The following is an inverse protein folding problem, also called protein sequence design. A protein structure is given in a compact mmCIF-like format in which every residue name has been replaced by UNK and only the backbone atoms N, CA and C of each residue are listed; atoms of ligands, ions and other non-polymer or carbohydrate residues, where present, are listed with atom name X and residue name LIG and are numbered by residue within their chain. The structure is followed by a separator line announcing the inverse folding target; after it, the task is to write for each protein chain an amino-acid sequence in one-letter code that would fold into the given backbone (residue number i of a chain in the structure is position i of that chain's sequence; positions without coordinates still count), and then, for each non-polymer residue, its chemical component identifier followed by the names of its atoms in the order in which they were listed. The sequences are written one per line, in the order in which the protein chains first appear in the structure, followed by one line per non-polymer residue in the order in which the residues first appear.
data_IF_523636901320
#
_entry.id   IF_523636901320
#
_cell.length_a   1.000
_cell.length_b   1.000
_cell.length_c   1.000
_cell.angle_alpha   90.00
_cell.angle_beta   90.00
_cell.angle_gamma   90.00
#
_symmetry.space_group_name_H-M   'P 1'
#
loop_
_entity.id
_entity.type
_entity.pdbx_description
1 polymer ?
#
# COMPACT_ATOMS: atom_id res chain seq x y z
N UNK A 1 -48.67 27.92 -13.88
CA UNK A 1 -48.81 28.44 -12.49
C UNK A 1 -48.13 29.11 -11.98
N UNK A 2 -47.79 30.48 -12.12
CA UNK A 2 -48.16 31.86 -11.73
C UNK A 2 -48.84 31.89 -10.20
N UNK A 3 -47.98 32.62 -9.03
CA UNK A 3 -48.34 33.89 -9.10
C UNK A 3 -47.23 34.86 -8.32
N UNK A 4 -46.56 35.29 -8.54
CA UNK A 4 -46.38 36.72 -8.45
C UNK A 4 -46.20 37.49 -7.42
N UNK A 5 -45.82 38.66 -7.41
CA UNK A 5 -46.09 39.75 -5.87
C UNK A 5 -45.29 40.34 -5.19
N UNK A 6 -44.41 41.26 -4.85
CA UNK A 6 -44.59 42.49 -5.19
C UNK A 6 -43.14 43.61 -5.20
N UNK A 7 -42.97 44.04 -6.25
CA UNK A 7 -41.99 45.65 -6.54
C UNK A 7 -42.97 46.62 -6.86
N UNK A 8 -42.93 47.74 -6.06
CA UNK A 8 -43.24 48.74 -6.01
C UNK A 8 -43.28 49.52 -4.82
N UNK A 9 -42.47 50.91 -4.66
CA UNK A 9 -42.45 52.17 -5.91
C UNK A 9 -41.64 53.21 -4.19
N UNK A 10 -41.05 54.33 -5.26
CA UNK A 10 -41.00 55.58 -4.95
C UNK A 10 -40.16 55.74 -3.87
N UNK A 11 -38.95 56.41 -4.08
CA UNK A 11 -38.58 57.66 -5.15
C UNK A 11 -38.76 59.09 -4.40
N UNK A 12 -37.68 59.73 -3.92
CA UNK A 12 -37.39 61.11 -3.42
C UNK A 12 -35.88 61.42 -3.63
N UNK A 13 -35.75 62.39 -4.36
CA UNK A 13 -34.64 63.15 -5.12
C UNK A 13 -33.61 63.89 -4.42
N UNK A 14 -32.54 64.03 -5.16
CA UNK A 14 -31.76 64.96 -4.54
C UNK A 14 -31.14 66.22 -3.52
N UNK A 15 -30.32 65.84 -3.04
CA UNK A 15 -30.21 66.99 -2.71
C UNK A 15 -27.96 67.72 -2.88
N UNK A 16 -27.43 68.17 -3.22
CA UNK A 16 -26.23 68.12 -3.06
C UNK A 16 -25.47 68.71 -2.00
N UNK A 17 -24.11 67.90 -2.05
CA UNK A 17 -22.71 68.14 -1.65
C UNK A 17 -22.76 69.52 -0.59
N UNK A 18 -21.22 69.14 0.15
CA UNK A 18 -19.95 69.16 -0.34
C UNK A 18 -19.13 68.10 0.63
N UNK A 19 -18.31 67.39 0.19
CA UNK A 19 -17.18 66.91 0.63
C UNK A 19 -15.83 67.80 1.69
N UNK A 20 -15.86 67.23 2.65
CA UNK A 20 -15.12 68.08 3.63
C UNK A 20 -13.68 66.71 3.41
N UNK A 21 -12.49 67.02 3.12
CA UNK A 21 -11.55 66.72 3.29
C UNK A 21 -10.83 66.13 4.88
N UNK A 22 -10.58 65.39 5.15
CA UNK A 22 -9.81 65.25 6.72
C UNK A 22 -8.78 63.94 6.27
N UNK A 23 -7.29 64.72 6.58
CA UNK A 23 -6.15 64.12 6.63
C UNK A 23 -6.10 63.15 7.89
N UNK A 24 -5.76 62.12 8.07
CA UNK A 24 -4.91 61.25 8.89
C UNK A 24 -3.56 60.77 8.50
N UNK A 25 -2.59 60.83 9.49
CA UNK A 25 -1.38 60.13 9.51
C UNK A 25 -1.50 58.79 9.64
N UNK A 26 -0.08 58.27 8.70
CA UNK A 26 0.46 57.10 9.11
C UNK A 26 0.20 56.48 10.64
N UNK A 27 -0.41 55.25 10.77
CA UNK A 27 0.09 53.95 11.92
C UNK A 27 0.46 52.85 10.85
N UNK A 28 2.06 52.69 10.84
CA UNK A 28 2.59 51.67 9.88
C UNK A 28 2.70 50.23 10.55
N UNK A 29 1.47 49.02 10.30
CA UNK A 29 1.68 47.86 11.42
C UNK A 29 1.18 47.22 9.80
N UNK A 30 2.29 46.22 9.95
CA UNK A 30 1.73 45.02 8.55
C UNK A 30 0.60 44.25 9.45
N UNK A 31 -0.33 43.69 8.99
CA UNK A 31 -1.23 42.64 9.21
C UNK A 31 -0.59 41.59 10.06
N UNK A 32 -0.83 40.82 10.76
CA UNK A 32 -0.30 39.75 11.67
C UNK A 32 -0.80 38.57 10.61
N UNK A 33 -0.16 38.66 9.43
CA UNK A 33 -0.58 37.28 8.95
C UNK A 33 0.49 35.59 9.19
N UNK A 34 1.94 36.50 9.76
CA UNK A 34 3.29 35.85 9.71
C UNK A 34 3.36 34.91 11.13
N UNK A 35 2.26 35.32 11.98
CA UNK A 35 1.71 34.76 13.53
C UNK A 35 1.31 33.56 13.78
N UNK A 36 -0.07 33.23 12.52
CA UNK A 36 -0.62 32.04 12.55
C UNK A 36 -0.05 31.02 11.93
N UNK A 37 0.54 30.95 10.59
CA UNK A 37 1.80 30.06 10.49
C UNK A 37 2.66 29.23 10.99
N UNK A 38 3.30 30.70 11.99
CA UNK A 38 4.28 29.94 12.60
C UNK A 38 3.77 29.53 13.84
N UNK A 39 2.61 29.34 14.62
CA UNK A 39 1.89 28.79 15.19
C UNK A 39 1.52 27.34 15.10
N UNK A 40 0.62 27.58 13.39
CA UNK A 40 0.41 26.27 13.18
C UNK A 40 1.73 25.01 12.69
N UNK A 41 2.67 26.16 12.18
CA UNK A 41 4.18 24.75 12.13
C UNK A 41 4.38 24.55 13.28
N UNK A 42 4.27 25.50 15.01
CA UNK A 42 4.37 24.86 15.84
C UNK A 42 3.75 23.47 16.12
N UNK A 43 2.63 23.50 16.35
CA UNK A 43 1.44 22.48 16.79
C UNK A 43 2.11 21.34 16.05
N UNK A 44 1.82 21.49 14.67
CA UNK A 44 2.43 20.34 13.49
C UNK A 44 3.47 19.74 14.14
N UNK A 45 4.35 20.26 14.96
CA UNK A 45 5.68 20.04 14.76
C UNK A 45 5.49 19.28 16.37
N UNK A 46 4.64 19.96 17.31
CA UNK A 46 4.33 18.56 18.68
C UNK A 46 3.65 17.74 19.04
N UNK A 47 2.63 17.66 17.27
CA UNK A 47 1.97 16.69 16.95
C UNK A 47 3.27 15.49 16.59
N UNK A 48 3.84 15.64 15.71
CA UNK A 48 5.18 15.02 15.11
C UNK A 48 5.79 14.35 15.80
N UNK A 49 6.30 14.95 17.30
CA UNK A 49 6.75 14.61 18.40
C UNK A 49 6.06 13.77 18.89
N UNK A 50 4.99 13.98 19.60
CA UNK A 50 3.84 13.02 20.22
C UNK A 50 3.74 11.91 19.49
N UNK A 51 3.80 11.35 18.52
CA UNK A 51 3.01 10.44 17.35
C UNK A 51 4.50 9.49 17.37
N UNK A 52 5.86 10.18 17.09
CA UNK A 52 6.92 9.93 17.23
C UNK A 52 7.47 8.59 18.53
N UNK A 53 6.57 9.42 19.91
CA UNK A 53 7.07 9.61 21.02
C UNK A 53 6.18 8.00 21.40
N UNK A 54 4.96 7.99 20.87
CA UNK A 54 3.98 6.68 21.03
C UNK A 54 4.32 6.11 20.24
N UNK A 55 4.92 6.01 19.34
CA UNK A 55 5.55 4.99 18.18
C UNK A 55 6.19 4.11 19.52
N UNK A 56 7.86 4.67 19.95
CA UNK A 56 8.78 4.46 20.16
C UNK A 56 8.38 3.93 21.19
N UNK A 57 7.01 4.12 22.58
CA UNK A 57 6.71 3.53 23.23
C UNK A 57 6.45 2.40 23.17
N UNK A 58 5.26 1.73 22.19
CA UNK A 58 4.80 1.28 21.85
C UNK A 58 5.55 -0.28 21.28
N UNK A 59 6.50 0.02 20.43
CA UNK A 59 8.02 -0.42 19.94
C UNK A 59 9.36 -0.11 19.94
N UNK A 60 9.29 -0.78 21.46
CA UNK A 60 11.19 -0.03 21.80
C UNK A 60 12.37 -0.53 20.88
N UNK A 61 11.45 -1.67 19.92
CA UNK A 61 12.86 -2.16 19.29
C UNK A 61 12.67 -1.39 18.14
N UNK A 62 11.78 -0.90 17.51
CA UNK A 62 11.78 -0.12 16.06
C UNK A 62 12.57 1.42 16.16
N UNK A 63 13.73 1.65 15.49
CA UNK A 63 14.34 2.63 15.33
C UNK A 63 13.56 3.24 14.60
N UNK A 64 13.02 4.72 14.97
CA UNK A 64 11.72 5.84 14.09
C UNK A 64 12.56 6.34 13.03
N UNK A 65 14.09 6.39 13.23
CA UNK A 65 14.71 7.49 12.72
C UNK A 65 15.04 6.37 11.05
N UNK A 66 15.52 4.77 11.31
CA UNK A 66 15.46 4.30 10.36
C UNK A 66 13.95 4.10 9.58
N UNK A 67 12.73 3.97 9.94
CA UNK A 67 11.57 4.08 9.56
C UNK A 67 11.08 5.17 8.41
N UNK A 68 11.78 6.43 8.86
CA UNK A 68 11.65 7.77 8.25
C UNK A 68 12.21 8.06 6.86
N UNK A 69 13.39 7.64 6.65
CA UNK A 69 14.34 7.26 5.91
C UNK A 69 14.26 6.50 4.59
N UNK A 70 13.82 4.70 5.34
CA UNK A 70 13.16 4.25 4.52
C UNK A 70 11.82 4.83 3.34
N UNK A 71 10.89 5.36 4.20
CA UNK A 71 9.76 6.03 3.22
C UNK A 71 10.46 7.31 2.71
N UNK A 72 11.01 8.12 3.00
CA UNK A 72 11.96 9.22 1.98
C UNK A 72 12.44 8.80 0.94
N UNK A 73 13.05 7.37 1.24
CA UNK A 73 13.53 7.16 -0.05
C UNK A 73 12.57 6.12 -0.95
N UNK A 74 11.59 5.71 -0.35
CA UNK A 74 11.29 4.29 -1.13
C UNK A 74 9.42 4.98 -1.41
N UNK A 75 9.25 5.96 -0.57
CA UNK A 75 7.90 6.08 -0.65
C UNK A 75 7.58 7.65 -0.19
N UNK A 76 8.11 8.58 -0.43
CA UNK A 76 8.05 9.91 -0.45
C UNK A 76 6.62 10.53 0.06
N UNK A 77 5.72 9.31 -1.07
CA UNK A 77 4.24 10.20 -1.23
C UNK A 77 3.28 10.23 0.17
N UNK A 78 3.97 9.10 0.63
CA UNK A 78 3.26 8.81 2.40
C UNK A 78 3.78 9.48 3.22
N UNK A 79 5.40 9.47 3.48
CA UNK A 79 5.62 10.41 4.25
C UNK A 79 5.11 11.94 4.49
N UNK A 80 4.51 12.32 3.01
CA UNK A 80 4.09 13.78 2.92
C UNK A 80 2.55 13.51 3.31
N UNK A 81 1.96 12.52 3.23
CA UNK A 81 0.74 12.21 3.71
C UNK A 81 0.67 12.06 5.44
N UNK A 82 1.72 12.11 5.68
CA UNK A 82 1.89 11.60 7.58
C UNK A 82 2.22 13.41 7.74
N UNK A 83 3.44 13.64 7.60
CA UNK A 83 3.23 15.09 7.77
C UNK A 83 2.06 16.55 7.81
N UNK A 84 1.31 16.09 6.10
CA UNK A 84 -0.43 16.84 6.08
C UNK A 84 -0.81 16.74 7.47
N UNK A 85 -1.06 15.31 7.58
CA UNK A 85 -2.04 14.88 8.98
C UNK A 85 -1.19 15.43 9.80
N UNK A 86 -0.24 15.15 10.28
CA UNK A 86 0.53 16.37 11.28
C UNK A 86 -0.47 17.76 11.14
N UNK A 87 -0.57 18.50 10.14
CA UNK A 87 -0.79 19.88 10.37
C UNK A 87 -2.53 20.18 10.44
N UNK A 88 -3.23 19.00 9.75
CA UNK A 88 -4.68 18.99 8.99
C UNK A 88 -5.45 18.14 10.64
N UNK A 89 -4.83 17.09 10.75
CA UNK A 89 -5.94 16.09 10.93
C UNK A 89 -4.97 15.36 12.19
N UNK A 90 -4.42 16.06 13.49
CA UNK A 90 -3.81 15.72 14.46
C UNK A 90 -4.09 14.16 15.17
N UNK A 91 -5.31 14.16 15.43
CA UNK A 91 -6.43 12.93 15.68
C UNK A 91 -5.51 11.64 15.29
N UNK A 92 -5.57 11.95 13.85
CA UNK A 92 -5.37 10.35 12.87
C UNK A 92 -3.61 10.28 12.67
N UNK A 93 -3.10 10.91 12.67
CA UNK A 93 -1.23 11.41 12.84
C UNK A 93 -0.44 10.29 13.57
N UNK A 94 -0.77 9.63 14.22
CA UNK A 94 -0.47 8.55 15.10
C UNK A 94 -0.88 7.14 14.74
N UNK A 95 -2.05 6.72 14.86
CA UNK A 95 -2.51 5.83 14.10
C UNK A 95 -1.96 5.59 12.66
N UNK A 96 -1.82 5.98 11.68
CA UNK A 96 -1.15 6.50 10.28
C UNK A 96 0.66 6.36 10.94
N UNK A 97 1.29 6.94 11.54
CA UNK A 97 2.09 6.72 11.48
C UNK A 97 2.82 4.67 11.82
N UNK A 98 1.53 4.19 13.20
CA UNK A 98 1.69 3.25 13.43
C UNK A 98 1.10 2.19 12.81
N UNK A 99 0.64 2.70 11.75
CA UNK A 99 0.37 1.78 10.27
C UNK A 99 1.93 1.93 9.35
N UNK A 100 2.44 2.80 9.26
CA UNK A 100 3.22 2.76 8.34
C UNK A 100 4.61 1.80 9.17
N UNK A 101 4.93 2.11 10.20
CA UNK A 101 5.85 1.12 11.13
C UNK A 101 5.09 -0.12 11.20
N UNK A 102 3.84 -0.61 10.60
CA UNK A 102 3.78 -2.69 10.73
C UNK A 102 4.06 -2.93 9.18
N UNK A 103 3.83 -1.97 8.39
CA UNK A 103 4.36 -2.09 6.74
C UNK A 103 5.97 -2.32 6.63
N UNK A 104 6.69 -1.28 7.50
CA UNK A 104 8.15 -1.06 7.50
C UNK A 104 8.90 -2.28 8.15
N UNK A 105 8.14 -3.19 9.14
CA UNK A 105 8.36 -4.01 9.85
C UNK A 105 8.29 -5.23 9.44
N UNK A 106 7.12 -5.17 8.86
CA UNK A 106 6.80 -6.69 7.61
C UNK A 106 7.76 -6.63 6.83
N UNK A 107 8.41 -5.72 5.94
CA UNK A 107 9.14 -5.65 4.72
C UNK A 107 10.89 -6.14 5.68
N UNK A 108 11.47 -5.04 6.62
CA UNK A 108 12.86 -4.98 7.24
C UNK A 108 12.89 -6.73 7.46
N UNK A 109 11.75 -7.57 8.41
CA UNK A 109 12.03 -9.14 8.74
C UNK A 109 12.50 -9.76 8.06
N UNK A 110 11.68 -9.81 6.59
CA UNK A 110 12.49 -10.66 6.03
C UNK A 110 13.53 -10.48 4.72
N UNK A 111 14.34 -9.26 5.66
CA UNK A 111 15.76 -8.58 4.55
C UNK A 111 16.89 -10.23 4.83
N UNK A 112 17.12 -10.17 5.67
CA UNK A 112 18.25 -11.36 5.59
C UNK A 112 17.32 -13.02 5.81
N UNK A 113 16.21 -13.41 5.82
CA UNK A 113 15.74 -14.40 5.42
C UNK A 113 15.61 -15.12 3.90
N UNK A 114 15.06 -13.83 3.32
CA UNK A 114 14.94 -13.66 1.69
C UNK A 114 14.95 -12.46 1.27
N UNK A 115 16.48 -12.41 0.62
CA UNK A 115 16.93 -11.16 0.01
C UNK A 115 16.10 -10.65 -0.97
N UNK A 116 15.97 -11.73 -1.82
CA UNK A 116 15.32 -11.79 -3.24
C UNK A 116 13.87 -11.09 -2.67
N UNK A 117 13.07 -11.54 -2.11
CA UNK A 117 11.17 -11.21 -1.34
C UNK A 117 11.70 -9.80 -0.95
N UNK A 118 12.55 -9.70 -0.25
CA UNK A 118 12.82 -8.49 0.17
C UNK A 118 12.93 -6.84 -0.96
N UNK A 119 13.85 -7.31 -1.61
CA UNK A 119 13.77 -6.14 -3.15
C UNK A 119 12.87 -6.65 -3.71
N UNK A 120 11.86 -7.53 -3.90
CA UNK A 120 10.81 -7.46 -4.62
C UNK A 120 9.77 -6.89 -4.00
N UNK A 121 9.57 -6.97 -2.44
CA UNK A 121 8.58 -5.78 -1.92
C UNK A 121 9.25 -4.44 -1.86
N UNK A 122 10.49 -3.98 -2.08
CA UNK A 122 10.47 -2.35 -2.05
C UNK A 122 10.40 -2.18 -3.32
N UNK A 123 10.86 -2.71 -4.31
CA UNK A 123 10.38 -2.33 -5.58
C UNK A 123 9.06 -2.25 -5.71
N UNK A 124 8.22 -3.41 -5.22
CA UNK A 124 6.89 -3.10 -5.86
C UNK A 124 6.29 -1.96 -4.70
N UNK A 125 6.83 -1.20 -3.48
CA UNK A 125 6.61 -0.38 -2.33
C UNK A 125 7.05 0.97 -3.33
N UNK A 126 8.32 1.27 -4.29
CA UNK A 126 8.40 2.30 -4.94
C UNK A 126 7.35 2.21 -6.08
N UNK A 127 6.93 1.23 -6.82
CA UNK A 127 6.37 1.18 -7.98
C UNK A 127 4.54 2.16 -7.48
N UNK A 128 4.36 1.47 -6.26
CA UNK A 128 2.81 2.01 -6.02
C UNK A 128 2.92 3.46 -5.25
N UNK A 129 4.12 3.45 -5.03
CA UNK A 129 4.27 5.51 -4.70
C UNK A 129 4.33 6.12 -5.73
N UNK A 130 4.85 5.51 -6.90
CA UNK A 130 4.49 6.15 -7.69
C UNK A 130 3.32 6.33 -8.76
N UNK A 131 2.61 5.29 -8.95
CA UNK A 131 0.94 5.27 -9.12
C UNK A 131 0.25 6.18 -7.82
N UNK A 132 0.39 6.47 -6.82
CA UNK A 132 -0.24 7.09 -5.90
C UNK A 132 0.21 8.66 -6.70
N UNK A 133 1.54 8.94 -6.74
CA UNK A 133 1.99 10.42 -6.97
C UNK A 133 1.39 11.11 -8.49
N UNK A 134 1.42 9.86 -9.62
CA UNK A 134 0.95 9.90 -10.94
C UNK A 134 -0.79 10.42 -10.31
N UNK A 135 -1.58 9.55 -9.91
CA UNK A 135 -3.03 9.86 -9.60
C UNK A 135 -3.19 10.88 -9.33
N UNK A 136 -2.77 11.55 -7.77
CA UNK A 136 -2.79 12.98 -7.42
C UNK A 136 -2.01 14.11 -8.47
N UNK A 137 -1.39 13.80 -9.42
CA UNK A 137 -1.02 14.79 -10.21
C UNK A 137 -1.97 14.57 -11.42
N UNK A 138 -2.54 13.66 -11.88
CA UNK A 138 -3.80 13.70 -12.60
C UNK A 138 -4.89 14.10 -12.22
N UNK A 139 -5.15 13.82 -10.80
CA UNK A 139 -6.18 14.81 -10.34
C UNK A 139 -6.34 16.40 -10.42
N UNK A 140 -5.27 16.66 -9.81
CA UNK A 140 -4.84 18.27 -10.02
C UNK A 140 -4.93 18.61 -11.51
N UNK A 141 -4.27 18.20 -12.03
CA UNK A 141 -4.29 18.59 -13.25
C UNK A 141 -5.61 18.49 -14.18
N UNK A 142 -6.63 17.87 -14.01
CA UNK A 142 -8.07 17.30 -14.45
C UNK A 142 -8.68 18.70 -13.78
N UNK A 143 -8.62 19.82 -12.70
CA UNK A 143 -8.99 20.77 -12.39
C UNK A 143 -9.32 22.06 -13.75
N UNK A 144 -10.03 22.45 -13.92
CA UNK A 144 -9.79 24.26 -14.95
C UNK A 144 -8.81 24.82 -13.98
N UNK A 145 -8.12 25.66 -14.90
CA UNK A 145 -7.06 26.57 -14.42
C UNK A 145 -7.53 27.65 -13.66
N UNK A 146 -7.98 28.28 -13.07
CA UNK A 146 -7.98 29.80 -12.91
C UNK A 146 -7.78 31.01 -14.05
N UNK A 147 -6.24 30.92 -14.21
CA UNK A 147 -6.01 32.20 -15.28
C UNK A 147 -6.81 32.20 -16.59
N UNK A 148 -7.35 30.89 -17.18
CA UNK A 148 -8.40 30.62 -18.20
C UNK A 148 -7.48 31.16 -19.95
N UNK A 149 -6.49 31.07 -19.51
CA UNK A 149 -5.88 31.65 -20.97
C UNK A 149 -5.88 30.34 -21.67
N UNK A 150 -5.50 30.28 -22.79
CA UNK A 150 -5.93 29.24 -23.92
C UNK A 150 -4.39 28.43 -24.03
N UNK A 151 -3.55 29.13 -23.93
CA UNK A 151 -1.96 28.78 -23.86
C UNK A 151 -1.57 28.03 -22.61
N UNK A 152 -1.95 28.71 -21.36
CA UNK A 152 -2.00 27.40 -19.97
C UNK A 152 -3.12 26.63 -20.37
N UNK A 153 -4.10 26.71 -20.40
CA UNK A 153 -5.37 25.64 -20.88
C UNK A 153 -4.74 24.12 -21.70
N UNK A 154 -4.49 24.79 -22.80
CA UNK A 154 -3.00 23.83 -24.02
C UNK A 154 -2.33 22.97 -23.15
N UNK A 155 -0.94 23.62 -22.71
CA UNK A 155 -0.10 22.57 -22.02
C UNK A 155 -0.53 22.20 -20.67
N UNK A 156 -1.93 22.63 -19.80
CA UNK A 156 -2.01 21.32 -18.71
C UNK A 156 -2.85 20.20 -18.99
N UNK A 157 -3.70 20.59 -20.23
CA UNK A 157 -4.26 19.26 -21.20
C UNK A 157 -3.35 18.12 -21.60
N UNK A 158 -1.70 18.74 -22.51
CA UNK A 158 -0.56 17.83 -22.51
C UNK A 158 -0.07 17.75 -22.08
N UNK A 159 0.24 18.16 -20.72
CA UNK A 159 0.86 17.54 -19.11
C UNK A 159 -0.20 16.61 -18.41
N UNK A 160 -1.41 16.44 -18.65
CA UNK A 160 -2.35 15.35 -18.36
C UNK A 160 -2.65 14.60 -19.28
N UNK A 161 -2.13 14.61 -20.51
CA UNK A 161 -2.03 13.32 -21.42
C UNK A 161 -1.15 12.40 -21.08
N UNK A 162 0.37 13.45 -20.95
CA UNK A 162 1.29 12.86 -20.51
C UNK A 162 1.68 11.74 -19.32
N UNK A 163 1.31 12.32 -18.00
CA UNK A 163 1.21 12.07 -16.95
C UNK A 163 0.01 10.57 -17.12
N UNK A 164 -1.10 10.53 -17.62
CA UNK A 164 -2.27 9.46 -17.88
C UNK A 164 -1.01 7.88 -18.80
N UNK A 165 -0.39 8.73 -19.96
CA UNK A 165 0.13 7.74 -20.37
C UNK A 165 1.38 6.92 -19.59
N UNK A 166 1.87 8.03 -18.53
CA UNK A 166 2.93 7.32 -17.72
C UNK A 166 2.39 6.58 -16.74
N UNK A 167 1.23 7.00 -16.30
CA UNK A 167 0.52 5.82 -15.41
C UNK A 167 -0.25 4.94 -16.27
N UNK A 168 -0.70 4.70 -17.18
CA UNK A 168 -1.01 3.26 -18.09
C UNK A 168 -0.06 2.20 -18.21
N UNK A 169 1.06 2.93 -18.43
CA UNK A 169 2.57 2.18 -19.18
C UNK A 169 3.17 1.67 -17.38
N UNK A 170 2.71 1.94 -16.08
CA UNK A 170 3.38 1.74 -14.88
C UNK A 170 2.10 0.60 -14.21
N UNK A 171 0.83 0.24 -14.64
CA UNK A 171 -0.09 -0.52 -14.54
C UNK A 171 0.40 -1.10 -15.31
N UNK A 172 0.46 -1.02 -16.39
CA UNK A 172 1.25 -2.27 -17.44
C UNK A 172 2.51 -3.23 -17.40
N UNK A 173 3.37 -2.00 -17.06
CA UNK A 173 4.19 -2.90 -16.39
C UNK A 173 4.05 -3.54 -14.93
N UNK A 174 3.54 -3.10 -14.02
CA UNK A 174 2.87 -3.94 -12.39
C UNK A 174 2.21 -5.26 -12.93
N UNK A 175 1.26 -5.01 -13.93
CA UNK A 175 0.37 -6.25 -14.32
C UNK A 175 1.45 -7.44 -14.74
N UNK A 176 2.17 -6.69 -15.93
CA UNK A 176 3.26 -8.09 -16.37
C UNK A 176 4.24 -8.74 -15.76
N UNK A 177 4.63 -7.98 -14.60
CA UNK A 177 5.58 -8.39 -13.57
C UNK A 177 4.69 -9.84 -12.72
N UNK A 178 3.43 -8.78 -12.71
CA UNK A 178 2.88 -9.65 -11.59
C UNK A 178 2.50 -11.10 -12.43
N UNK A 179 2.23 -11.23 -13.32
CA UNK A 179 1.61 -12.40 -13.91
C UNK A 179 2.64 -13.41 -14.13
N UNK A 180 3.95 -12.54 -14.71
CA UNK A 180 4.90 -13.31 -15.01
C UNK A 180 4.89 -14.01 -13.72
N UNK A 181 5.45 -13.46 -12.06
CA UNK A 181 5.55 -14.26 -11.00
C UNK A 181 5.53 -15.24 -10.83
N UNK A 182 2.97 -14.76 -10.91
CA UNK A 182 2.27 -15.79 -10.68
C UNK A 182 2.63 -17.57 -11.58
N UNK A 183 3.01 -16.83 -12.86
CA UNK A 183 3.60 -17.89 -13.51
C UNK A 183 4.51 -19.06 -13.52
N UNK A 184 5.63 -18.46 -12.80
CA UNK A 184 6.96 -18.89 -12.27
C UNK A 184 6.64 -19.75 -10.57
N UNK A 185 5.86 -19.03 -9.97
CA UNK A 185 5.39 -19.49 -8.77
C UNK A 185 4.35 -20.95 -8.72
N UNK A 186 3.63 -20.81 -9.79
CA UNK A 186 2.88 -22.42 -10.43
C UNK A 186 3.74 -23.12 -10.92
N UNK A 187 4.37 -23.09 -11.53
CA UNK A 187 5.80 -23.85 -12.28
C UNK A 187 6.36 -24.80 -10.99
N UNK A 188 6.94 -23.68 -10.30
CA UNK A 188 7.48 -24.37 -9.13
C UNK A 188 6.65 -25.38 -8.25
N UNK A 189 5.43 -24.39 -8.11
CA UNK A 189 4.38 -25.22 -7.13
C UNK A 189 4.01 -26.95 -7.90
N UNK A 190 4.14 -26.90 -8.94
CA UNK A 190 3.66 -28.21 -10.15
C UNK A 190 5.05 -29.04 -9.91
N UNK A 191 6.44 -28.41 -10.23
CA UNK A 191 7.56 -29.43 -10.10
C UNK A 191 7.30 -30.16 -8.16
N UNK A 192 7.10 -29.23 -7.25
CA UNK A 192 6.84 -29.73 -6.21
C UNK A 192 5.77 -30.75 -5.99
N UNK A 193 4.75 -30.51 -6.58
CA UNK A 193 3.61 -31.52 -6.58
C UNK A 193 3.95 -33.15 -7.28
N UNK A 194 4.49 -32.70 -8.14
CA UNK A 194 5.11 -34.07 -9.23
C UNK A 194 6.33 -34.89 -8.22
N UNK A 195 6.77 -33.92 -7.30
CA UNK A 195 8.31 -34.74 -6.39
C UNK A 195 7.12 -35.27 -5.46
N UNK A 196 6.27 -34.74 -4.69
CA UNK A 196 5.67 -35.37 -3.72
C UNK A 196 5.35 -36.59 -4.32
N UNK A 197 4.39 -36.48 -5.44
CA UNK A 197 3.85 -37.66 -5.79
C UNK A 197 4.93 -39.10 -6.35
N UNK A 198 5.81 -38.69 -6.74
CA UNK A 198 6.90 -39.80 -7.30
C UNK A 198 7.39 -40.15 -5.66
N UNK A 199 7.28 -39.25 -4.46
CA UNK A 199 7.92 -40.12 -3.10
C UNK A 199 6.44 -40.75 -2.67
N UNK A 200 5.69 -40.09 -3.12
CA UNK A 200 4.39 -41.12 -2.51
C UNK A 200 4.69 -42.81 -3.52
N UNK A 201 4.52 -42.91 -4.23
CA UNK A 201 4.65 -43.41 -5.24
C UNK A 201 5.83 -44.85 -4.92
N UNK A 202 7.51 -44.35 -4.73
CA UNK A 202 8.19 -44.75 -4.18
C UNK A 202 8.23 -45.30 -2.76
N UNK A 203 7.31 -44.75 -2.09
CA UNK A 203 6.92 -45.04 -0.71
C UNK A 203 5.61 -46.37 -0.85
N UNK A 204 5.17 -46.40 -1.53
CA UNK A 204 3.76 -47.53 -2.03
C UNK A 204 4.87 -48.98 -2.67
N UNK A 205 5.55 -48.47 -3.81
CA UNK A 205 6.61 -49.44 -4.31
C UNK A 205 7.25 -50.25 -3.29
N UNK A 206 8.56 -49.48 -2.02
CA UNK A 206 8.48 -49.80 -0.88
C UNK A 206 8.29 -50.29 0.44
N UNK A 207 7.04 -50.11 -0.12
CA UNK A 207 6.04 -50.39 1.34
C UNK A 207 5.88 -51.85 2.03
N UNK A 208 6.23 -53.07 1.03
CA UNK A 208 6.73 -54.48 2.05
C UNK A 208 8.56 -54.36 2.72
N UNK A 209 9.15 -53.67 2.02
CA UNK A 209 10.41 -53.72 2.99
C UNK A 209 10.52 -52.36 3.93
N UNK A 210 9.55 -51.56 3.73
CA UNK A 210 9.48 -50.61 4.80
C UNK A 210 8.67 -51.43 6.18
N UNK A 211 7.62 -51.94 5.64
CA UNK A 211 7.04 -52.99 6.67
C UNK A 211 7.76 -53.81 7.51
N UNK A 212 9.01 -54.56 6.88
CA UNK A 212 9.53 -55.71 7.45
C UNK A 212 10.73 -54.86 8.13
N UNK A 213 11.40 -54.30 7.24
CA UNK A 213 12.22 -52.97 8.70
C UNK A 213 11.77 -52.58 9.67
N UNK A 214 10.07 -51.97 9.59
CA UNK A 214 9.64 -51.41 10.79
C UNK A 214 9.63 -52.40 12.04
N UNK A 215 9.02 -53.82 11.26
CA UNK A 215 8.50 -55.06 12.64
C UNK A 215 9.93 -55.42 13.13
N UNK A 216 11.17 -55.71 12.13
CA UNK A 216 12.28 -55.97 12.85
C UNK A 216 13.21 -55.34 13.71
N UNK A 217 12.74 -53.99 13.37
CA UNK A 217 13.28 -53.02 14.81
C UNK A 217 12.72 -52.80 15.99
N UNK A 218 11.01 -53.21 15.73
CA UNK A 218 10.07 -53.44 16.91
C UNK A 218 10.40 -54.70 17.45
N UNK A 219 10.75 -55.38 17.30
CA UNK A 219 10.01 -57.16 17.31
C UNK A 219 11.85 -57.55 17.74
N UNK A 220 12.50 -57.58 17.21
CA UNK A 220 13.99 -58.46 16.73
C UNK A 220 13.51 -59.31 15.98
N UNK A 221 12.43 -59.72 15.65
CA UNK A 221 12.38 -61.20 14.60
C UNK A 221 12.27 -60.69 13.11
N UNK A 222 12.48 -61.17 12.42
CA UNK A 222 12.16 -61.49 10.90
C UNK A 222 10.62 -61.19 10.72
N UNK A 223 10.77 -60.80 9.44
CA UNK A 223 8.95 -60.47 9.39
C UNK A 223 8.30 -61.86 8.67
N UNK A 224 6.88 -61.95 9.17
CA UNK A 224 6.70 -63.15 9.10
C UNK A 224 5.90 -63.54 7.79
N UNK A 225 6.48 -64.52 6.99
CA UNK A 225 6.33 -65.07 5.74
C UNK A 225 4.40 -65.52 5.80
N UNK A 226 3.69 -65.06 5.45
CA UNK A 226 2.22 -65.80 5.25
C UNK A 226 2.49 -66.87 4.28
N UNK A 227 1.16 -67.99 4.50
CA UNK A 227 1.17 -68.97 4.11
C UNK A 227 0.41 -68.49 2.58
N UNK A 228 0.81 -69.05 1.67
CA UNK A 228 0.05 -68.90 0.12
C UNK A 228 -1.13 -68.03 0.18
N UNK A 229 -1.90 -68.81 0.95
CA UNK A 229 -3.61 -68.68 0.82
C UNK A 229 -4.30 -67.50 1.70
N UNK A 230 -3.22 -66.98 2.38
CA UNK A 230 -3.16 -65.15 2.73
C UNK A 230 -2.78 -63.96 2.26
N UNK A 231 -2.01 -65.23 1.07
CA UNK A 231 -1.46 -63.62 0.21
C UNK A 231 -2.04 -63.44 -0.55
N UNK A 232 -2.96 -63.96 -1.31
CA UNK A 232 -4.16 -63.94 -2.12
C UNK A 232 -5.19 -62.69 -1.40
N UNK A 233 -5.97 -63.24 -0.29
CA UNK A 233 -6.51 -62.43 0.13
C UNK A 233 -6.51 -61.19 0.22
N UNK A 234 -4.97 -60.55 0.61
CA UNK A 234 -4.71 -59.58 1.36
C UNK A 234 -4.49 -58.27 -0.37
N UNK A 235 -4.50 -59.09 -1.56
CA UNK A 235 -4.16 -58.10 -2.90
C UNK A 235 -5.52 -57.74 -3.23
N UNK A 236 -6.71 -58.63 -2.77
CA UNK A 236 -7.87 -57.92 -2.95
C UNK A 236 -8.83 -57.29 -2.25
N UNK A 237 -8.07 -56.74 -1.07
CA UNK A 237 -8.26 -55.53 -0.37
C UNK A 237 -7.51 -54.10 -0.55
N UNK A 238 -6.44 -53.92 -1.77
CA UNK A 238 -5.99 -52.72 -2.15
C UNK A 238 -7.36 -52.10 -2.43
N UNK A 239 -7.90 -50.93 -2.55
CA UNK A 239 -9.05 -50.71 -3.43
C UNK A 239 -7.96 -50.02 -4.75
N UNK A 240 -8.98 -50.52 -5.81
CA UNK A 240 -8.55 -50.10 -7.71
C UNK A 240 -8.64 -48.84 -7.15
N UNK A 241 -7.44 -48.17 -7.74
CA UNK A 241 -6.80 -46.85 -8.00
C UNK A 241 -8.33 -46.50 -9.07
N UNK A 242 -9.01 -45.41 -8.36
CA UNK A 242 -9.95 -43.95 -8.94
C UNK A 242 -9.54 -43.61 -10.15
N UNK A 243 -9.73 -43.58 -11.08
CA UNK A 243 -9.16 -43.03 -12.29
C UNK A 243 -9.38 -41.59 -11.78
N UNK A 244 -8.47 -40.94 -12.21
CA UNK A 244 -8.28 -39.21 -12.16
C UNK A 244 -9.50 -38.83 -12.75
N UNK A 245 -10.45 -37.59 -11.97
CA UNK A 245 -10.77 -36.43 -12.76
C UNK A 245 -10.44 -36.04 -14.13
#
# INVERSE_FOLDING_TARGET
MAVSLSLALTGVRAADAPIAAAKAVADNAPPPAAAGDTAMAKAAQLVRQDAVAALQRARPELVVADLLAFYRENAPDLLAEWERRCGQQPDSAESYLALLAEHYANIVKIKDEDPEEYERLLWQQRQESKVRSLSRAIQDLSRPGEDGSLGAEAARLMRLQEEKMKLRQLLEEGFDSAQQRQLVEINRLENEVRDLRRLVSERAANRQLILEQRFMVLTGEEWPQLPAEEREAGRLSVPAERPAP
#
